data_IF_023438151330
#
_entry.id   IF_023438151330
#
_cell.length_a   1.000
_cell.length_b   1.000
_cell.length_c   1.000
_cell.angle_alpha   90.00
_cell.angle_beta   90.00
_cell.angle_gamma   90.00
#
_symmetry.space_group_name_H-M   'P 1'
#
loop_
_entity.id
_entity.type
_entity.pdbx_description
1 polymer ?
#
# COMPACT_ATOMS: atom_id res chain seq x y z
N UNK A 1 -15.60 7.05 -1.32
CA UNK A 1 -16.23 5.50 -0.93
C UNK A 1 -14.99 4.16 -1.66
N UNK A 2 -14.12 4.34 -2.76
CA UNK A 2 -13.22 3.57 -3.53
C UNK A 2 -12.30 3.67 -2.55
N UNK A 3 -11.46 4.56 -2.00
CA UNK A 3 -10.52 4.51 -0.97
C UNK A 3 -10.90 3.39 -0.02
N UNK A 4 -12.10 3.55 0.66
CA UNK A 4 -12.31 2.78 2.05
C UNK A 4 -12.42 1.05 1.70
N UNK A 5 -13.56 1.33 0.31
CA UNK A 5 -13.72 -0.46 0.31
C UNK A 5 -12.07 -0.97 -0.15
N UNK A 6 -11.47 -0.46 -0.85
CA UNK A 6 -10.24 -1.07 -1.00
C UNK A 6 -8.94 -0.66 0.29
N UNK A 7 -9.30 -0.43 1.15
CA UNK A 7 -8.43 -0.14 2.55
C UNK A 7 -8.87 -1.42 3.39
N UNK A 8 -10.37 -1.49 3.42
CA UNK A 8 -11.32 -2.59 3.48
C UNK A 8 -10.62 -4.11 3.04
N UNK A 9 -10.43 -4.13 1.92
CA UNK A 9 -10.11 -5.08 1.40
C UNK A 9 -8.78 -5.67 1.78
N UNK A 10 -8.13 -4.49 1.61
CA UNK A 10 -6.53 -4.63 1.95
C UNK A 10 -6.35 -5.08 3.75
N UNK A 11 -6.82 -4.74 4.32
CA UNK A 11 -6.74 -4.64 6.20
C UNK A 11 -7.39 -6.23 6.05
N UNK A 12 -8.46 -6.98 5.82
CA UNK A 12 -9.18 -7.83 5.67
C UNK A 12 -7.97 -9.04 5.47
N UNK A 13 -7.41 -8.91 4.29
CA UNK A 13 -6.48 -9.34 3.10
C UNK A 13 -5.06 -9.82 3.96
N UNK A 14 -4.74 -8.52 4.44
CA UNK A 14 -3.60 -8.82 6.00
C UNK A 14 -3.84 -9.51 7.21
N UNK A 15 -5.12 -9.54 7.48
CA UNK A 15 -5.60 -10.07 8.55
C UNK A 15 -5.82 -11.46 8.16
N UNK A 16 -6.13 -11.96 7.08
CA UNK A 16 -6.14 -13.50 6.65
C UNK A 16 -4.87 -13.97 6.38
N UNK A 17 -3.74 -13.13 5.68
CA UNK A 17 -2.40 -13.79 5.40
C UNK A 17 -1.87 -14.51 6.98
N UNK A 18 -1.98 -13.65 8.21
CA UNK A 18 -1.78 -14.31 9.12
C UNK A 18 -1.80 -15.67 9.78
N UNK A 19 -3.29 -15.85 9.43
CA UNK A 19 -4.04 -17.21 9.57
C UNK A 19 -3.85 -17.70 8.42
N UNK A 20 -3.20 -17.74 7.44
CA UNK A 20 -2.86 -18.60 6.03
C UNK A 20 -1.80 -19.67 6.73
N UNK A 21 -2.44 -20.90 6.30
CA UNK A 21 -1.10 -22.62 6.54
C UNK A 21 -0.81 -22.72 5.30
N UNK A 22 -1.57 -22.54 3.88
CA UNK A 22 -1.51 -22.91 2.92
C UNK A 22 -0.95 -22.14 1.89
N UNK A 23 -0.26 -22.21 0.74
CA UNK A 23 0.72 -21.61 -0.20
C UNK A 23 -0.56 -20.93 -1.30
N UNK A 24 -1.69 -21.73 -1.85
CA UNK A 24 -2.87 -21.55 -1.98
C UNK A 24 -3.40 -20.07 -1.46
N UNK A 25 -3.77 -20.17 -0.45
CA UNK A 25 -4.31 -19.17 0.63
C UNK A 25 -4.27 -17.86 0.49
N UNK A 26 -2.89 -18.23 1.05
CA UNK A 26 -1.64 -16.99 0.95
C UNK A 26 -1.56 -16.01 -0.49
N UNK A 27 -1.70 -16.95 -1.71
CA UNK A 27 -1.56 -16.54 -2.85
C UNK A 27 -2.72 -15.67 -2.96
N UNK A 28 -3.70 -16.35 -3.11
CA UNK A 28 -5.15 -15.73 -3.27
C UNK A 28 -5.28 -14.53 -2.29
N UNK A 29 -4.91 -14.41 -0.63
CA UNK A 29 -4.92 -13.24 -0.20
C UNK A 29 -4.03 -12.05 -0.82
N UNK A 30 -2.92 -12.69 -1.23
CA UNK A 30 -2.19 -11.38 -1.77
C UNK A 30 -2.51 -10.73 -2.77
N UNK A 31 -3.84 -11.56 -3.78
CA UNK A 31 -4.14 -11.15 -5.15
C UNK A 31 -5.14 -9.95 -4.53
N UNK A 32 -5.75 -10.12 -3.39
CA UNK A 32 -6.35 -9.37 -3.06
C UNK A 32 -6.22 -7.73 -2.09
N UNK A 33 -5.10 -7.95 -1.35
CA UNK A 33 -4.35 -7.02 -0.79
C UNK A 33 -3.78 -6.18 -2.39
N UNK A 34 -3.38 -6.92 -3.28
CA UNK A 34 -2.85 -5.89 -4.43
C UNK A 34 -3.90 -4.97 -5.04
N UNK A 35 -4.90 -5.57 -4.95
CA UNK A 35 -6.75 -5.33 -5.31
C UNK A 35 -6.50 -4.08 -4.70
N UNK A 36 -6.59 -3.97 -3.49
CA UNK A 36 -6.49 -3.40 -2.13
C UNK A 36 -5.87 -2.11 -2.21
N UNK A 37 -4.25 -2.30 -2.29
CA UNK A 37 -3.07 -1.55 -2.24
C UNK A 37 -3.33 -0.62 -3.54
N UNK A 38 -3.53 -1.05 -5.03
CA UNK A 38 -3.39 -0.35 -6.27
C UNK A 38 -4.73 0.83 -5.93
N UNK A 39 -5.90 0.77 -4.87
CA UNK A 39 -6.99 1.83 -4.52
C UNK A 39 -6.33 3.44 -3.68
N UNK A 40 -5.74 2.62 -3.12
CA UNK A 40 -4.72 3.97 -1.77
C UNK A 40 -4.17 4.59 -2.96
N UNK A 41 -2.54 4.26 -4.17
CA UNK A 41 -2.22 4.78 -4.50
C UNK A 41 -2.46 5.69 -5.77
N UNK A 42 -3.53 5.17 -6.64
CA UNK A 42 -4.09 5.81 -7.65
C UNK A 42 -4.98 7.14 -7.01
N UNK A 43 -5.84 6.85 -5.64
CA UNK A 43 -6.41 7.93 -5.49
C UNK A 43 -5.53 8.82 -4.82
N UNK A 44 -4.25 8.64 -4.30
CA UNK A 44 -3.56 9.45 -3.42
C UNK A 44 -3.00 10.50 -4.63
N UNK A 45 -2.68 9.86 -6.00
CA UNK A 45 -2.70 10.91 -6.48
C UNK A 45 -3.47 11.61 -7.50
N UNK A 46 -4.52 10.71 -7.43
CA UNK A 46 -5.89 11.28 -7.94
C UNK A 46 -6.09 12.75 -7.25
N UNK A 47 -5.61 12.66 -5.69
CA UNK A 47 -6.52 13.97 -5.20
C UNK A 47 -4.91 15.01 -5.35
N UNK A 48 -3.97 14.45 -5.38
CA UNK A 48 -2.79 15.20 -5.55
C UNK A 48 -2.87 16.17 -6.75
N UNK A 49 -3.08 15.28 -7.56
CA UNK A 49 -3.94 15.64 -9.17
C UNK A 49 -4.99 17.03 -9.13
N UNK A 50 -6.25 16.38 -8.48
CA UNK A 50 -7.17 17.42 -8.26
C UNK A 50 -6.89 19.09 -7.84
N UNK A 51 -6.11 18.60 -6.32
CA UNK A 51 -6.23 19.89 -5.31
C UNK A 51 -4.97 20.47 -5.48
N UNK A 52 -3.80 20.27 -5.87
CA UNK A 52 -2.18 20.84 -5.95
C UNK A 52 -2.22 21.66 -7.22
N UNK A 53 -2.08 22.98 -7.79
CA UNK A 53 -1.17 23.14 -8.67
C UNK A 53 0.34 22.33 -8.95
N UNK A 54 0.81 22.31 -10.16
CA UNK A 54 1.52 21.81 -10.75
C UNK A 54 3.29 21.68 -9.94
N UNK A 55 3.11 22.71 -9.56
CA UNK A 55 4.51 23.30 -8.83
C UNK A 55 4.17 22.49 -7.37
N UNK A 56 3.32 22.57 -6.43
CA UNK A 56 2.83 22.23 -5.38
C UNK A 56 3.17 20.54 -5.69
N UNK A 57 2.06 20.39 -6.29
CA UNK A 57 2.45 18.77 -6.65
C UNK A 57 3.69 17.79 -7.17
N UNK A 58 4.95 18.36 -7.40
CA UNK A 58 5.92 18.15 -7.21
C UNK A 58 6.89 18.11 -6.36
N UNK A 59 6.60 19.59 -5.50
CA UNK A 59 7.46 19.50 -3.76
C UNK A 59 6.78 18.79 -2.99
N UNK A 60 5.13 18.29 -3.28
CA UNK A 60 4.91 17.11 -2.19
C UNK A 60 5.37 15.78 -2.76
N UNK A 61 5.57 15.71 -4.05
CA UNK A 61 6.01 14.26 -4.33
C UNK A 61 7.78 14.24 -3.82
N UNK A 62 8.38 14.90 -3.98
CA UNK A 62 9.64 15.12 -3.49
C UNK A 62 9.69 14.74 -1.99
N UNK A 63 8.80 15.07 -1.25
CA UNK A 63 8.44 14.21 0.35
C UNK A 63 8.18 12.83 0.19
N UNK A 64 7.20 12.81 -0.82
CA UNK A 64 6.47 11.28 -0.09
C UNK A 64 7.09 10.61 -1.04
N UNK A 65 7.82 10.67 -2.16
CA UNK A 65 8.53 9.31 -2.75
C UNK A 65 9.65 8.83 -2.00
N UNK A 66 11.05 9.72 -1.17
CA UNK A 66 11.48 8.97 -0.44
C UNK A 66 11.17 8.02 0.62
N UNK A 67 9.85 8.47 1.42
CA UNK A 67 9.22 7.35 2.29
C UNK A 67 8.85 6.10 1.09
N UNK A 68 8.29 6.18 0.42
CA UNK A 68 7.91 4.98 -0.28
C UNK A 68 9.04 4.16 -0.95
N UNK A 69 9.93 5.06 -1.11
CA UNK A 69 11.52 4.28 -2.02
C UNK A 69 12.15 3.49 -0.32
N UNK A 70 11.87 4.02 0.29
CA UNK A 70 12.49 3.60 2.15
C UNK A 70 11.58 2.80 2.35
N UNK A 71 10.58 2.30 1.78
CA UNK A 71 9.40 0.83 2.51
C UNK A 71 10.35 -0.45 2.62
N UNK A 72 10.78 -0.50 1.58
CA UNK A 72 11.63 -1.47 0.91
C UNK A 72 13.09 -1.95 1.44
N UNK A 73 13.68 -1.10 1.86
CA UNK A 73 14.50 -1.04 2.98
C UNK A 73 14.63 -1.47 4.07
N UNK A 74 13.04 -1.25 4.86
CA UNK A 74 12.88 -1.07 6.18
C UNK A 74 12.37 -2.29 6.61
N UNK A 75 11.41 -2.74 5.33
CA UNK A 75 10.88 -4.00 5.25
C UNK A 75 11.65 -5.47 5.92
N UNK A 76 12.72 -5.66 5.49
CA UNK A 76 13.55 -6.96 5.38
C UNK A 76 14.17 -6.20 6.84
N UNK A 77 14.84 -5.03 7.20
CA UNK A 77 15.36 -4.83 8.82
C UNK A 77 14.70 -5.10 9.54
N UNK A 78 13.33 -5.06 9.58
CA UNK A 78 12.29 -5.04 10.59
C UNK A 78 12.12 -6.98 10.60
N UNK A 79 12.02 -7.34 9.40
CA UNK A 79 11.60 -8.88 9.57
C UNK A 79 13.13 -9.47 9.59
N UNK A 80 13.85 -9.16 9.71
CA UNK A 80 15.11 -10.31 10.50
C UNK A 80 15.33 -9.48 11.23
N UNK A 81 14.97 -8.59 12.73
CA UNK A 81 14.73 -8.24 13.88
C UNK A 81 14.17 -9.58 14.46
N UNK A 82 13.11 -9.64 13.93
CA UNK A 82 11.95 -10.53 14.18
C UNK A 82 12.14 -12.02 14.19
N UNK A 83 13.50 -12.27 13.22
CA UNK A 83 13.48 -13.43 13.27
C UNK A 83 14.71 -14.41 14.20
#
# INVERSE_FOLDING_TARGET
MVLISGMIIWLISTIGIFYSTHISELLLLRLFQGIGACAGITLSRAIISDLMGKEEAANFYLIIFPFVGMSPAVAPMIGGMLS
#
